data_IF_805571714489
#
_entry.id   IF_805571714489
#
_cell.length_a   1.000
_cell.length_b   1.000
_cell.length_c   1.000
_cell.angle_alpha   90.00
_cell.angle_beta   90.00
_cell.angle_gamma   90.00
#
_symmetry.space_group_name_H-M   'P 1'
#
loop_
_entity.id
_entity.type
_entity.pdbx_description
1 polymer ?
#
# COMPACT_ATOMS: atom_id res chain seq x y z
N UNK A 1 8.57 -12.97 -5.44
CA UNK A 1 7.26 -12.82 -4.43
C UNK A 1 7.53 -11.53 -4.86
N UNK A 2 6.41 -10.42 -5.53
CA UNK A 2 6.41 -9.09 -5.65
C UNK A 2 5.11 -8.39 -5.07
N UNK A 3 4.57 -9.43 -3.94
CA UNK A 3 3.20 -8.80 -3.94
C UNK A 3 3.44 -7.57 -2.67
N UNK A 4 4.16 -7.24 -1.83
CA UNK A 4 4.99 -6.17 -1.04
C UNK A 4 5.02 -4.96 -2.21
N UNK A 5 5.59 -4.76 -3.13
CA UNK A 5 5.90 -3.84 -3.90
C UNK A 5 4.50 -3.66 -4.94
N UNK A 6 4.05 -4.38 -5.02
CA UNK A 6 2.72 -4.00 -6.11
C UNK A 6 1.14 -3.32 -4.94
N UNK A 7 1.75 -2.64 -3.72
CA UNK A 7 0.89 -2.43 -2.66
C UNK A 7 1.58 -1.09 -1.91
N UNK A 8 2.84 -1.37 -1.64
CA UNK A 8 3.58 -0.07 -1.08
C UNK A 8 4.41 0.48 -2.33
N UNK A 9 4.17 1.62 -1.81
CA UNK A 9 4.89 2.86 -3.01
C UNK A 9 6.06 3.57 -1.96
N UNK A 10 6.98 3.23 -2.21
CA UNK A 10 8.12 3.78 -1.37
C UNK A 10 8.36 5.15 -1.30
N UNK A 11 8.39 5.50 -0.15
CA UNK A 11 8.08 7.29 0.59
C UNK A 11 7.05 7.73 0.79
N UNK A 12 6.14 6.86 0.36
CA UNK A 12 4.64 7.61 0.30
C UNK A 12 4.00 6.56 1.11
N UNK A 13 3.66 5.51 1.30
CA UNK A 13 3.14 4.90 2.16
C UNK A 13 3.40 3.82 2.71
N UNK A 14 5.02 3.89 2.64
CA UNK A 14 5.82 2.36 3.35
C UNK A 14 7.26 2.95 3.13
N UNK A 15 7.95 2.52 3.19
CA UNK A 15 9.70 2.38 3.17
C UNK A 15 10.02 1.00 2.57
N UNK A 16 10.65 0.57 1.69
CA UNK A 16 10.92 -0.42 1.03
C UNK A 16 12.18 -0.96 1.36
N UNK A 17 12.90 -1.74 1.88
CA UNK A 17 14.06 -1.92 2.58
C UNK A 17 14.48 -3.32 1.75
N UNK A 18 15.39 -3.88 1.44
CA UNK A 18 16.21 -4.79 1.07
C UNK A 18 16.25 -5.84 1.73
N UNK A 19 15.72 -7.36 1.10
CA UNK A 19 16.08 -8.23 1.98
C UNK A 19 17.34 -8.45 2.48
N UNK A 20 16.86 -9.16 3.68
CA UNK A 20 18.47 -9.25 4.56
C UNK A 20 19.43 -8.05 4.87
N UNK A 21 19.04 -6.98 4.79
CA UNK A 21 19.94 -5.51 5.15
C UNK A 21 19.73 -5.21 6.14
N UNK A 22 20.16 -5.02 7.69
CA UNK A 22 19.72 -5.16 8.82
C UNK A 22 19.91 -3.41 8.51
N UNK A 23 21.19 -2.72 8.10
CA UNK A 23 21.45 -1.59 8.10
C UNK A 23 20.35 -0.34 7.21
N UNK A 24 19.95 -1.14 5.82
CA UNK A 24 18.44 -0.53 5.95
C UNK A 24 17.01 -0.43 6.47
N UNK A 25 17.44 -1.27 7.23
CA UNK A 25 16.05 -1.57 8.37
C UNK A 25 15.75 -1.10 9.17
N UNK A 26 17.74 -0.74 9.88
CA UNK A 26 17.27 0.07 11.08
C UNK A 26 17.54 1.79 10.55
N UNK A 27 18.05 2.21 9.38
CA UNK A 27 17.81 3.52 8.57
C UNK A 27 16.68 4.21 8.85
N UNK A 28 15.30 2.55 8.48
CA UNK A 28 14.19 2.97 8.08
C UNK A 28 13.21 3.42 9.39
N UNK A 29 13.78 2.56 10.36
CA UNK A 29 13.01 3.22 11.52
C UNK A 29 13.20 4.07 12.00
N UNK A 30 14.71 4.43 12.15
CA UNK A 30 15.16 5.80 12.81
C UNK A 30 14.72 6.61 12.60
N UNK A 31 14.81 6.85 10.89
CA UNK A 31 14.40 8.50 10.20
C UNK A 31 12.95 7.87 10.40
N UNK A 32 11.64 6.98 10.73
CA UNK A 32 10.22 7.20 11.36
C UNK A 32 10.11 7.61 12.24
N UNK A 33 11.04 7.18 13.41
CA UNK A 33 11.31 7.36 14.89
C UNK A 33 11.21 8.88 15.31
N UNK A 34 12.44 9.63 14.45
CA UNK A 34 12.79 10.80 14.32
C UNK A 34 11.94 11.84 13.81
N UNK A 35 10.84 11.50 12.71
CA UNK A 35 10.62 12.44 11.88
C UNK A 35 8.68 11.94 12.38
N UNK A 36 8.02 12.22 13.83
CA UNK A 36 6.69 11.85 13.35
C UNK A 36 5.56 12.29 12.37
N UNK A 37 5.90 13.54 11.86
CA UNK A 37 5.33 13.53 10.98
C UNK A 37 5.59 13.19 9.83
N UNK A 38 6.41 12.47 9.22
CA UNK A 38 6.57 11.41 7.92
C UNK A 38 6.11 9.90 8.83
N UNK A 39 6.27 9.40 9.61
CA UNK A 39 5.55 8.26 10.44
C UNK A 39 3.42 8.43 9.96
N UNK A 40 3.01 9.33 10.68
CA UNK A 40 2.25 10.08 10.57
C UNK A 40 1.46 10.01 9.12
N UNK A 41 2.09 10.73 8.39
CA UNK A 41 1.51 11.06 6.70
C UNK A 41 1.74 10.32 6.20
N UNK A 42 2.49 9.26 5.80
CA UNK A 42 3.09 7.57 5.99
C UNK A 42 1.68 6.69 5.97
N UNK A 43 1.32 7.01 7.60
CA UNK A 43 -0.15 5.85 8.09
C UNK A 43 -1.05 6.12 6.99
N UNK A 44 -1.39 7.53 7.16
CA UNK A 44 -2.81 8.44 6.72
C UNK A 44 -2.42 8.10 5.13
N UNK A 45 -1.62 8.01 4.49
CA UNK A 45 -1.49 7.97 3.00
C UNK A 45 -2.03 5.89 2.67
N UNK A 46 -1.50 5.46 3.50
CA UNK A 46 -1.50 3.72 3.51
C UNK A 46 -2.91 3.21 4.47
N UNK A 47 -3.61 4.12 5.41
CA UNK A 47 -5.11 3.94 5.09
C UNK A 47 -5.60 3.74 3.97
N UNK A 48 -5.38 5.55 3.50
CA UNK A 48 -6.39 5.70 2.80
C UNK A 48 -5.95 4.84 1.03
N UNK A 49 -4.72 4.82 1.08
CA UNK A 49 -4.90 3.39 0.04
C UNK A 49 -5.08 1.75 0.42
N UNK A 50 -5.63 1.25 1.54
CA UNK A 50 -5.97 0.46 1.79
C UNK A 50 -7.28 -0.11 1.57
N UNK A 51 -8.73 0.97 1.45
CA UNK A 51 -9.47 1.06 1.08
C UNK A 51 -10.24 0.59 -0.31
N UNK A 52 -8.99 0.33 -1.03
CA UNK A 52 -9.10 -0.14 -2.58
C UNK A 52 -9.46 -1.73 -2.21
N UNK A 53 -8.70 -1.82 -0.85
CA UNK A 53 -8.87 -3.39 -0.49
C UNK A 53 -10.22 -4.00 0.28
N UNK A 54 -10.61 -2.96 0.77
CA UNK A 54 -11.91 -3.28 1.81
C UNK A 54 -12.92 -3.95 0.89
N UNK A 55 -13.38 -5.13 1.38
CA UNK A 55 -14.41 -6.24 0.51
C UNK A 55 -15.81 -5.45 0.11
N UNK A 56 -16.37 -4.56 0.21
CA UNK A 56 -17.17 -3.70 -0.31
C UNK A 56 -16.61 -3.02 -1.49
N UNK A 57 -15.01 -2.61 -1.55
CA UNK A 57 -14.89 -2.04 -2.73
C UNK A 57 -13.89 -3.46 -4.01
N UNK A 58 -13.79 -4.26 -3.25
CA UNK A 58 -13.62 -5.38 -4.52
C UNK A 58 -14.92 -6.02 -4.56
N UNK A 59 -15.78 -6.55 -3.73
CA UNK A 59 -17.28 -6.43 -4.58
C UNK A 59 -17.84 -5.71 -5.76
N UNK A 60 -17.63 -4.36 -4.90
CA UNK A 60 -18.21 -3.43 -6.49
C UNK A 60 -17.17 -3.96 -7.90
N UNK A 61 -15.84 -4.18 -7.98
CA UNK A 61 -15.33 -4.27 -8.95
C UNK A 61 -15.64 -5.36 -9.43
N UNK A 62 -16.19 -6.44 -8.83
CA UNK A 62 -16.23 -7.68 -9.76
C UNK A 62 -17.57 -7.46 -9.89
N UNK A 63 -18.39 -7.10 -9.66
CA UNK A 63 -19.87 -6.44 -10.16
C UNK A 63 -19.57 -6.12 -11.68
N UNK A 64 -18.96 -5.04 -11.36
CA UNK A 64 -18.83 -4.03 -12.63
C UNK A 64 -18.20 -4.64 -13.59
N UNK A 65 -16.97 -5.55 -13.66
CA UNK A 65 -16.58 -6.85 -14.36
C UNK A 65 -17.98 -7.26 -15.01
N UNK A 66 -18.87 -8.27 -14.19
CA UNK A 66 -19.64 -8.97 -15.06
C UNK A 66 -20.79 -8.47 -15.33
N UNK A 67 -21.13 -7.26 -15.39
CA UNK A 67 -21.74 -6.05 -15.84
C UNK A 67 -21.08 -5.97 -17.18
N UNK A 68 -20.22 -5.54 -17.36
CA UNK A 68 -19.67 -5.22 -18.60
C UNK A 68 -19.70 -6.53 -19.46
N UNK A 69 -19.42 -7.69 -18.80
CA UNK A 69 -19.24 -9.15 -19.34
C UNK A 69 -21.13 -9.38 -20.41
N UNK A 70 -21.67 -9.29 -19.09
CA UNK A 70 -23.14 -9.33 -19.97
C UNK A 70 -23.88 -7.93 -20.60
N UNK A 71 -23.31 -7.23 -20.41
CA UNK A 71 -23.89 -6.25 -21.19
C UNK A 71 -22.93 -6.02 -22.96
N UNK A 72 -22.43 -7.19 -23.08
CA UNK A 72 -21.46 -6.59 -23.95
C UNK A 72 -21.02 -5.66 -25.14
N UNK A 73 -20.62 -5.02 -23.89
CA UNK A 73 -19.50 -3.53 -24.13
C UNK A 73 -18.36 -4.27 -24.57
#
# INVERSE_FOLDING_TARGET
>A
MGGIKDVVIDGINGILVSPQNSDELYDAIDRLYMNRELAFSMGLNNYNESERFYSKNVVRRLEEIYDILIEGK
#
